data_IF_142037891216
#
_entry.id   IF_142037891216
#
_cell.length_a   1.000
_cell.length_b   1.000
_cell.length_c   1.000
_cell.angle_alpha   90.00
_cell.angle_beta   90.00
_cell.angle_gamma   90.00
#
_symmetry.space_group_name_H-M   'P 1'
#
loop_
_entity.id
_entity.type
_entity.pdbx_description
1 polymer ?
#
# COMPACT_ATOMS: atom_id res chain seq x y z
N UNK A 1 30.75 -8.27 5.20
CA UNK A 1 30.92 -6.74 5.32
C UNK A 1 30.90 -6.21 7.17
N UNK A 2 31.67 -5.49 7.20
CA UNK A 2 31.48 -4.87 8.88
C UNK A 2 30.94 -3.19 8.97
N UNK A 3 30.11 -3.52 9.49
CA UNK A 3 29.64 -2.41 9.59
C UNK A 3 29.96 -1.13 11.35
N UNK A 4 30.88 -0.37 11.53
CA UNK A 4 30.69 0.36 12.70
C UNK A 4 30.30 1.56 12.40
N UNK A 5 29.01 1.42 13.13
CA UNK A 5 28.08 2.78 13.57
C UNK A 5 27.97 3.02 14.97
N UNK A 6 28.31 4.53 15.25
CA UNK A 6 28.23 5.12 16.55
C UNK A 6 26.43 5.39 16.65
N UNK A 7 25.72 4.88 17.26
CA UNK A 7 24.56 5.32 17.78
C UNK A 7 24.69 6.85 18.40
N UNK A 8 23.54 7.51 18.38
CA UNK A 8 23.66 8.60 19.87
C UNK A 8 23.03 8.08 21.11
N UNK A 9 22.57 8.66 21.99
CA UNK A 9 21.64 8.14 23.23
C UNK A 9 20.13 8.25 22.63
N UNK A 10 19.82 8.68 21.59
CA UNK A 10 18.35 8.54 21.10
C UNK A 10 18.00 7.74 20.51
N UNK A 11 18.87 7.24 19.10
CA UNK A 11 18.67 6.22 18.61
C UNK A 11 19.24 4.70 19.60
N UNK A 12 19.69 5.08 20.56
CA UNK A 12 20.23 4.02 21.72
C UNK A 12 19.23 3.00 22.79
N UNK A 13 18.28 4.59 22.32
CA UNK A 13 17.09 4.00 23.73
C UNK A 13 16.38 3.21 23.19
N UNK A 14 15.88 3.93 21.75
CA UNK A 14 15.57 3.13 21.12
C UNK A 14 15.18 1.92 20.27
N UNK A 15 16.79 1.48 20.40
CA UNK A 15 17.50 -0.07 19.78
C UNK A 15 17.00 -0.97 21.14
N UNK A 16 17.24 -0.48 22.49
CA UNK A 16 17.20 -1.28 23.74
C UNK A 16 15.61 -1.29 24.17
N UNK A 17 14.81 -0.36 23.41
CA UNK A 17 13.38 -0.76 24.26
C UNK A 17 12.77 -1.63 22.78
N UNK A 18 13.27 -1.90 21.49
CA UNK A 18 12.72 -2.83 21.13
C UNK A 18 13.27 -3.96 21.14
N UNK A 19 14.94 -4.36 21.65
CA UNK A 19 15.38 -5.27 22.41
C UNK A 19 14.40 -5.75 23.54
N UNK A 20 13.40 -4.91 24.46
CA UNK A 20 13.46 -5.28 25.13
C UNK A 20 11.86 -5.95 25.44
N UNK A 21 11.00 -5.19 23.95
CA UNK A 21 10.07 -5.64 23.90
C UNK A 21 9.85 -7.04 22.81
N UNK A 22 10.48 -7.50 22.28
CA UNK A 22 10.50 -8.64 20.93
C UNK A 22 11.32 -9.67 21.77
N UNK A 23 12.43 -9.35 23.03
CA UNK A 23 12.72 -10.00 23.43
C UNK A 23 14.60 -10.59 22.14
N UNK A 24 14.48 -9.71 21.13
CA UNK A 24 15.32 -10.13 19.98
C UNK A 24 17.01 -9.49 20.25
N UNK A 25 18.11 -10.01 20.26
CA UNK A 25 19.41 -9.53 19.91
C UNK A 25 19.47 -8.30 19.21
N UNK A 26 19.87 -7.16 19.80
CA UNK A 26 20.92 -6.36 19.21
C UNK A 26 21.22 -5.92 17.51
N UNK A 27 21.96 -7.23 17.25
CA UNK A 27 22.14 -7.75 15.84
C UNK A 27 21.00 -7.90 14.97
N UNK A 28 19.94 -9.11 15.54
CA UNK A 28 18.81 -9.36 15.05
C UNK A 28 17.63 -8.07 14.61
N UNK A 29 17.77 -7.18 15.38
CA UNK A 29 17.01 -6.39 15.55
C UNK A 29 17.44 -5.18 14.48
N UNK A 30 18.87 -5.07 14.08
CA UNK A 30 19.40 -4.53 13.04
C UNK A 30 19.15 -4.87 11.74
N UNK A 31 19.38 -5.90 11.70
CA UNK A 31 19.31 -6.84 10.21
C UNK A 31 18.11 -6.90 10.23
N UNK A 32 16.92 -7.00 10.54
CA UNK A 32 15.28 -6.67 10.32
C UNK A 32 15.17 -5.13 10.48
N UNK A 33 15.69 -4.44 10.54
CA UNK A 33 15.56 -3.03 10.58
C UNK A 33 15.81 -2.84 8.93
N UNK A 34 17.60 -3.31 8.56
CA UNK A 34 17.60 -3.26 7.33
C UNK A 34 17.36 -3.96 6.49
N UNK A 35 16.48 -4.68 6.54
CA UNK A 35 15.89 -5.66 5.64
C UNK A 35 14.64 -4.96 5.61
N UNK A 36 13.75 -4.06 6.16
CA UNK A 36 12.97 -3.27 6.30
C UNK A 36 12.96 -2.09 5.95
N UNK A 37 14.04 -1.70 5.99
CA UNK A 37 14.21 0.08 4.84
C UNK A 37 14.70 -0.31 3.70
N UNK A 38 15.25 -1.52 3.20
CA UNK A 38 15.63 -1.92 2.01
C UNK A 38 14.32 -1.86 1.14
N UNK A 39 13.35 -2.92 1.82
CA UNK A 39 12.10 -3.34 1.19
C UNK A 39 11.29 -1.60 0.67
N UNK A 40 11.42 -0.78 1.94
CA UNK A 40 10.69 0.06 1.96
C UNK A 40 11.33 1.06 0.57
N UNK A 41 12.59 0.76 0.25
CA UNK A 41 13.28 1.56 -0.57
C UNK A 41 13.32 0.83 -1.97
N UNK A 42 12.73 -0.24 -2.47
CA UNK A 42 12.65 -0.77 -3.36
C UNK A 42 11.32 -1.67 -3.70
N UNK A 43 10.43 -1.52 -2.92
CA UNK A 43 8.83 -1.30 -3.15
C UNK A 43 8.87 -0.25 -3.72
N UNK A 44 8.49 -0.67 -5.81
CA UNK A 44 8.03 0.62 -6.67
C UNK A 44 7.13 1.16 -5.89
N UNK A 45 6.66 2.46 -5.98
CA UNK A 45 5.42 3.02 -5.11
C UNK A 45 4.16 2.02 -5.87
N UNK A 46 3.72 1.45 -5.52
CA UNK A 46 2.48 0.21 -6.10
C UNK A 46 1.91 1.01 -6.77
N UNK A 47 1.80 1.59 -7.84
CA UNK A 47 0.90 2.69 -8.35
C UNK A 47 -0.39 2.10 -8.35
N UNK A 48 -1.39 3.26 -7.52
CA UNK A 48 -2.58 3.07 -7.16
C UNK A 48 -3.28 2.41 -8.31
N UNK A 49 -2.85 2.54 -9.48
CA UNK A 49 -3.57 1.39 -10.93
C UNK A 49 -2.81 -0.15 -10.85
N UNK A 50 -2.20 -0.31 -10.10
CA UNK A 50 -1.48 -1.65 -9.77
C UNK A 50 -2.13 -2.46 -8.91
N UNK A 51 -2.31 -1.25 -8.18
CA UNK A 51 -3.33 -2.48 -6.72
C UNK A 51 -4.47 -2.59 -7.03
N UNK A 52 -5.30 -1.55 -7.68
CA UNK A 52 -6.70 -1.73 -8.49
C UNK A 52 -6.90 -2.78 -9.53
N UNK A 53 -5.65 -2.62 -10.25
CA UNK A 53 -6.12 -3.73 -11.48
C UNK A 53 -5.62 -5.11 -11.02
N UNK A 54 -4.64 -5.70 -9.85
CA UNK A 54 -4.59 -6.81 -8.91
C UNK A 54 -5.76 -7.53 -8.29
N UNK A 55 -6.00 -6.57 -7.58
CA UNK A 55 -7.99 -6.87 -6.97
C UNK A 55 -8.48 -6.97 -7.37
N UNK A 56 -8.82 -6.91 -8.91
CA UNK A 56 -10.08 -6.93 -10.07
C UNK A 56 -10.79 -6.00 -9.97
N UNK A 57 -10.78 -4.59 -8.87
CA UNK A 57 -11.16 -3.79 -8.94
C UNK A 57 -11.65 -2.78 -10.45
N UNK A 58 -10.69 -2.73 -10.67
CA UNK A 58 -10.66 -1.79 -12.12
C UNK A 58 -11.41 -2.73 -13.01
N UNK A 59 -12.44 -2.56 -13.93
CA UNK A 59 -13.05 -2.90 -14.47
C UNK A 59 -14.20 -4.05 -13.82
N UNK A 60 -14.25 -4.31 -12.73
CA UNK A 60 -15.73 -5.11 -11.67
C UNK A 60 -16.90 -4.86 -12.42
N UNK A 61 -17.42 -3.48 -12.91
CA UNK A 61 -18.31 -3.24 -13.44
C UNK A 61 -18.59 -3.75 -14.66
N UNK A 62 -20.00 -4.39 -14.76
CA UNK A 62 -20.67 -4.70 -15.80
C UNK A 62 -21.81 -3.72 -16.71
N UNK A 63 -21.36 -3.71 -17.76
CA UNK A 63 -22.10 -2.36 -18.56
C UNK A 63 -22.62 -2.38 -19.84
N UNK A 64 -23.50 -1.41 -20.44
CA UNK A 64 -23.29 -1.94 -21.95
C UNK A 64 -21.52 -1.04 -22.59
N UNK A 65 -21.47 -1.68 -23.39
CA UNK A 65 -20.17 -0.96 -24.24
C UNK A 65 -20.08 0.11 -24.70
N UNK A 66 -21.19 0.79 -24.85
CA UNK A 66 -21.34 1.66 -25.39
C UNK A 66 -22.28 3.02 -23.75
N UNK A 67 -22.49 2.34 -22.88
CA UNK A 67 -22.75 3.43 -21.34
C UNK A 67 -21.74 4.48 -21.31
N UNK A 68 -20.78 4.78 -21.66
CA UNK A 68 -19.85 6.06 -21.85
C UNK A 68 -19.80 7.01 -22.91
N UNK A 69 -20.77 6.52 -23.98
CA UNK A 69 -21.21 7.14 -24.88
C UNK A 69 -22.34 8.09 -24.44
N UNK A 70 -23.38 6.61 -23.94
CA UNK A 70 -24.54 7.15 -24.20
C UNK A 70 -25.73 7.07 -22.81
N UNK A 71 -24.87 7.15 -21.89
CA UNK A 71 -25.15 7.11 -20.34
C UNK A 71 -26.34 8.19 -20.51
N UNK A 72 -26.06 9.35 -20.35
CA UNK A 72 -27.12 10.50 -20.18
C UNK A 72 -28.64 10.34 -20.74
N UNK A 73 -29.06 9.31 -22.26
CA UNK A 73 -30.22 9.18 -22.37
C UNK A 73 -30.54 7.96 -21.71
N UNK A 74 -29.34 7.11 -21.28
CA UNK A 74 -30.16 5.57 -20.54
C UNK A 74 -30.83 6.09 -19.29
N UNK A 75 -29.93 7.37 -18.42
CA UNK A 75 -30.75 7.46 -17.39
C UNK A 75 -31.58 8.30 -17.15
N UNK A 76 -31.92 9.25 -18.45
CA UNK A 76 -32.93 9.97 -18.54
C UNK A 76 -34.41 9.02 -18.71
N UNK A 77 -33.95 8.08 -19.61
CA UNK A 77 -34.93 7.30 -19.95
C UNK A 77 -35.58 5.87 -18.68
N UNK A 78 -34.36 5.86 -18.11
CA UNK A 78 -34.75 4.71 -16.78
C UNK A 78 -35.58 5.97 -15.64
N UNK A 79 -34.54 7.24 -15.36
CA UNK A 79 -35.58 8.36 -14.81
C UNK A 79 -36.86 8.32 -14.63
N UNK A 80 -37.61 8.80 -16.05
CA UNK A 80 -38.34 9.38 -16.70
C UNK A 80 -39.38 7.64 -16.54
N UNK A 81 -39.29 6.25 -16.58
CA UNK A 81 -39.88 5.32 -16.26
C UNK A 81 -40.22 5.09 -14.87
N UNK A 82 -39.59 5.02 -13.69
CA UNK A 82 -39.64 5.26 -12.22
C UNK A 82 -40.71 6.38 -11.67
N UNK A 83 -40.85 7.50 -12.33
CA UNK A 83 -41.47 8.37 -11.76
C UNK A 83 -43.34 9.02 -12.66
N UNK A 84 -42.98 7.62 -13.64
CA UNK A 84 -44.61 6.85 -13.52
C UNK A 84 -45.39 6.41 -13.04
#
# INVERSE_FOLDING_TARGET
MRVNARLDEAHTRKLDEICRRTGHSRTAVLRAAIDHYYAQQTQEPRQPAAILKQNAFIGCGEADSELARNYKRELTESLTEKVR
#
